data_IF_836383483974
#
_entry.id   IF_836383483974
#
_cell.length_a   1.000
_cell.length_b   1.000
_cell.length_c   1.000
_cell.angle_alpha   90.00
_cell.angle_beta   90.00
_cell.angle_gamma   90.00
#
_symmetry.space_group_name_H-M   'P 1'
#
loop_
_entity.id
_entity.type
_entity.pdbx_description
1 polymer ?
#
# COMPACT_ATOMS: atom_id res chain seq x y z
N UNK A 1 14.30 16.34 17.34
CA UNK A 1 13.87 15.07 16.13
C UNK A 1 13.29 15.15 15.03
N UNK A 2 13.73 14.69 13.71
CA UNK A 2 13.96 14.81 12.36
C UNK A 2 12.33 14.29 12.34
N UNK A 3 10.91 14.73 11.95
CA UNK A 3 9.66 13.74 11.83
C UNK A 3 9.46 14.23 10.00
N UNK A 4 9.01 13.03 9.53
CA UNK A 4 8.50 13.26 8.37
C UNK A 4 6.98 12.75 7.86
N UNK A 5 6.41 13.51 7.48
CA UNK A 5 4.56 12.81 6.86
C UNK A 5 4.79 12.42 5.95
N UNK A 6 3.90 11.18 4.99
CA UNK A 6 4.29 10.88 4.01
C UNK A 6 2.99 10.75 3.98
N UNK A 7 2.29 11.31 2.96
CA UNK A 7 1.34 12.20 2.30
C UNK A 7 0.49 11.22 1.36
N UNK A 8 -0.60 10.44 1.16
CA UNK A 8 -1.14 10.05 0.14
C UNK A 8 -2.53 10.48 0.19
N UNK A 9 -3.19 9.41 -0.98
CA UNK A 9 -4.64 9.90 -1.90
C UNK A 9 -5.94 9.61 -0.94
N UNK A 10 -5.94 8.90 0.26
CA UNK A 10 -6.77 8.76 0.74
C UNK A 10 -7.20 9.65 2.17
N UNK A 11 -8.74 9.47 2.20
CA UNK A 11 -9.70 10.60 3.13
C UNK A 11 -9.10 10.58 4.43
N UNK A 12 -8.46 9.38 4.97
CA UNK A 12 -7.51 9.22 6.40
C UNK A 12 -6.54 10.13 6.90
N UNK A 13 -6.65 11.68 6.73
CA UNK A 13 -5.33 12.71 7.18
C UNK A 13 -6.46 12.97 8.58
N UNK A 14 -5.24 13.30 8.89
CA UNK A 14 -5.31 14.27 10.46
C UNK A 14 -4.26 14.84 10.41
N UNK A 15 -4.17 15.54 11.53
CA UNK A 15 -3.38 17.23 12.12
C UNK A 15 -2.04 16.45 11.43
N UNK A 16 -0.95 16.98 10.17
CA UNK A 16 0.75 16.53 10.22
C UNK A 16 1.08 17.58 11.79
N UNK A 17 2.13 16.89 12.09
CA UNK A 17 2.84 17.45 13.13
C UNK A 17 3.54 18.98 12.71
N UNK A 18 3.67 19.64 13.65
CA UNK A 18 4.19 21.06 13.33
C UNK A 18 5.67 20.60 13.39
N UNK A 19 6.35 21.24 12.32
CA UNK A 19 7.63 21.23 11.93
C UNK A 19 8.44 19.91 11.35
N UNK A 20 7.11 19.20 11.00
CA UNK A 20 7.55 18.32 9.89
C UNK A 20 7.21 18.24 8.79
N UNK A 21 8.40 17.82 7.87
CA UNK A 21 8.63 17.65 6.75
C UNK A 21 7.37 17.08 6.08
N UNK A 22 7.09 17.12 5.05
CA UNK A 22 6.02 16.87 4.08
C UNK A 22 6.28 16.01 2.46
N UNK A 23 6.18 14.76 2.64
CA UNK A 23 6.86 14.19 1.50
C UNK A 23 5.70 13.73 1.00
N UNK A 24 5.13 14.17 -0.46
CA UNK A 24 4.01 14.03 -0.88
C UNK A 24 4.26 12.92 -2.10
N UNK A 25 3.63 12.46 -2.95
CA UNK A 25 3.03 11.02 -3.91
C UNK A 25 2.44 11.26 -5.04
N UNK A 26 3.26 11.10 -6.17
CA UNK A 26 2.56 10.54 -7.92
C UNK A 26 1.88 11.63 -8.07
N UNK A 27 0.59 11.65 -8.79
CA UNK A 27 -0.43 12.93 -8.74
C UNK A 27 -1.17 13.39 -7.77
N UNK A 28 -0.75 12.76 -6.12
CA UNK A 28 -1.29 13.78 -5.45
C UNK A 28 -1.76 15.27 -5.91
N UNK A 29 -1.33 16.30 -6.67
CA UNK A 29 -1.78 17.35 -7.01
C UNK A 29 -3.18 17.21 -8.17
N UNK A 30 -3.37 16.09 -8.57
CA UNK A 30 -4.68 16.21 -9.46
C UNK A 30 -6.06 15.96 -8.33
N UNK A 31 -5.25 14.99 -7.17
CA UNK A 31 -6.67 14.58 -6.26
C UNK A 31 -7.12 15.56 -4.95
N UNK A 32 -6.30 16.45 -4.79
CA UNK A 32 -6.56 17.17 -3.85
C UNK A 32 -6.53 18.36 -3.50
N UNK A 33 -7.47 19.56 -3.37
CA UNK A 33 -8.28 20.93 -3.31
C UNK A 33 -6.78 21.43 -2.67
N UNK A 34 -6.40 23.24 -3.51
CA UNK A 34 -5.35 23.75 -2.80
C UNK A 34 -5.25 23.71 -1.45
N UNK A 35 -4.04 23.88 -0.97
CA UNK A 35 -3.46 24.77 0.49
C UNK A 35 -3.02 23.33 1.45
N UNK A 36 -3.49 22.03 1.09
CA UNK A 36 -3.02 21.43 2.42
C UNK A 36 -1.37 20.79 2.22
N UNK A 37 -1.28 20.43 0.94
CA UNK A 37 0.20 19.43 0.61
C UNK A 37 0.75 20.82 -0.89
N UNK A 38 0.20 21.38 -1.13
CA UNK A 38 0.65 21.78 -2.08
C UNK A 38 1.61 23.42 -2.20
N UNK A 39 1.42 23.89 -1.31
CA UNK A 39 2.16 25.27 -0.94
C UNK A 39 3.62 24.65 -0.38
N UNK A 40 3.43 23.37 0.50
CA UNK A 40 4.40 23.04 1.92
C UNK A 40 4.59 22.33 1.79
N UNK A 41 4.60 21.41 0.43
CA UNK A 41 5.56 19.99 0.22
C UNK A 41 6.87 20.70 0.68
N UNK A 42 8.13 19.51 1.15
CA UNK A 42 9.21 19.81 1.59
C UNK A 42 10.30 18.91 0.18
N UNK A 43 9.17 17.43 0.01
CA UNK A 43 10.24 16.85 -1.18
C UNK A 43 8.77 15.77 -1.67
N UNK A 44 9.35 15.30 -2.79
CA UNK A 44 8.17 14.83 -3.70
C UNK A 44 9.01 13.48 -4.26
N UNK A 45 7.73 12.05 -4.64
CA UNK A 45 8.14 11.67 -4.91
C UNK A 45 7.41 10.61 -6.19
N UNK A 46 7.35 9.82 -7.28
CA UNK A 46 6.85 9.02 -8.39
C UNK A 46 8.16 7.79 -8.47
N UNK A 47 7.89 6.86 -7.85
CA UNK A 47 8.45 5.88 -8.60
C UNK A 47 8.15 5.00 -9.66
N UNK A 48 7.50 5.48 -10.59
CA UNK A 48 7.25 4.89 -12.07
C UNK A 48 8.10 5.58 -13.04
N UNK A 49 7.98 4.41 -13.89
CA UNK A 49 8.64 4.70 -15.21
C UNK A 49 8.34 6.38 -15.79
N UNK A 50 9.14 6.88 -16.75
CA UNK A 50 8.68 8.25 -17.14
C UNK A 50 7.62 8.04 -18.61
N UNK A 51 7.59 6.85 -19.14
CA UNK A 51 6.90 6.16 -20.01
C UNK A 51 5.34 5.97 -19.04
N UNK A 52 5.37 5.36 -17.75
CA UNK A 52 4.40 4.90 -16.93
C UNK A 52 3.71 6.33 -16.96
N UNK A 53 4.28 7.23 -16.33
CA UNK A 53 3.57 8.64 -15.87
C UNK A 53 2.99 9.67 -16.71
N UNK A 54 4.06 9.64 -18.19
CA UNK A 54 3.14 10.27 -19.51
C UNK A 54 2.21 9.69 -19.76
N UNK A 55 1.87 8.35 -19.57
CA UNK A 55 0.99 7.28 -20.56
C UNK A 55 -0.29 7.45 -18.98
N UNK A 56 -0.19 7.83 -17.98
CA UNK A 56 -1.35 7.38 -17.10
C UNK A 56 -1.36 8.77 -16.27
N UNK A 57 -0.47 9.73 -15.87
CA UNK A 57 -0.73 10.88 -15.51
C UNK A 57 -0.05 11.72 -15.75
N UNK A 58 -0.29 12.41 -17.25
CA UNK A 58 0.44 13.76 -17.76
C UNK A 58 0.10 14.82 -17.38
N UNK A 59 -0.91 15.26 -16.58
CA UNK A 59 -1.15 16.21 -15.35
C UNK A 59 0.03 16.43 -14.57
N UNK A 60 0.60 14.87 -14.00
CA UNK A 60 1.58 15.35 -12.58
C UNK A 60 2.64 15.29 -13.20
N UNK A 61 3.22 14.80 -14.47
CA UNK A 61 4.34 15.26 -15.21
C UNK A 61 4.23 16.63 -15.48
N UNK A 62 3.61 17.45 -16.38
CA UNK A 62 3.40 18.83 -16.33
C UNK A 62 3.30 19.29 -15.03
N UNK A 63 3.28 19.12 -14.08
CA UNK A 63 3.42 19.95 -12.63
C UNK A 63 4.82 19.48 -12.25
N UNK A 64 4.88 18.70 -12.06
CA UNK A 64 6.36 18.29 -12.37
C UNK A 64 7.55 19.18 -13.01
N UNK A 65 7.37 19.57 -14.50
CA UNK A 65 8.04 20.14 -15.01
C UNK A 65 7.56 21.50 -14.79
N UNK A 66 6.77 22.03 -14.34
CA UNK A 66 6.48 23.58 -13.91
C UNK A 66 6.72 24.05 -12.47
N UNK A 67 7.78 23.43 -11.67
CA UNK A 67 8.11 23.54 -10.04
C UNK A 67 9.49 24.46 -10.73
N UNK A 68 9.79 25.31 -9.67
CA UNK A 68 11.04 26.73 -9.55
C UNK A 68 12.14 25.54 -9.08
N UNK A 69 12.13 24.45 -9.26
CA UNK A 69 13.43 23.66 -8.78
C UNK A 69 13.88 23.74 -7.36
N UNK A 70 13.06 24.06 -6.47
CA UNK A 70 14.29 24.33 -4.99
C UNK A 70 14.21 23.72 -4.20
N UNK A 71 12.86 22.43 -4.43
CA UNK A 71 12.39 20.97 -3.73
C UNK A 71 12.86 20.26 -4.18
N UNK A 72 13.61 19.03 -3.96
CA UNK A 72 13.50 17.80 -4.49
C UNK A 72 12.34 16.76 -4.96
N UNK A 73 12.49 16.52 -6.20
CA UNK A 73 11.42 15.38 -6.80
C UNK A 73 12.26 14.17 -7.16
N UNK A 74 11.87 13.29 -6.42
CA UNK A 74 12.84 11.68 -6.52
C UNK A 74 11.93 11.19 -7.62
N UNK A 75 12.66 10.66 -8.89
CA UNK A 75 12.24 9.89 -9.60
C UNK A 75 13.15 8.61 -9.69
N UNK A 76 12.86 7.79 -10.67
CA UNK A 76 12.85 6.26 -11.10
C UNK A 76 13.97 6.24 -11.99
N UNK A 77 13.96 7.56 -13.08
CA UNK A 77 15.32 7.16 -14.14
C UNK A 77 15.84 8.39 -13.84
N UNK A 78 17.02 8.57 -14.15
CA UNK A 78 18.32 9.74 -14.43
C UNK A 78 17.67 10.61 -15.38
N UNK A 79 16.92 9.62 -16.71
CA UNK A 79 16.51 10.80 -17.87
C UNK A 79 15.54 11.67 -17.35
N UNK A 80 14.23 10.85 -16.39
CA UNK A 80 13.13 11.80 -16.04
C UNK A 80 13.62 12.79 -14.80
N UNK A 81 14.50 12.61 -14.45
CA UNK A 81 15.32 13.60 -13.73
C UNK A 81 16.07 14.47 -13.97
N UNK A 82 16.61 14.67 -15.07
CA UNK A 82 17.40 15.51 -15.38
C UNK A 82 16.09 16.63 -16.47
N UNK A 83 15.46 16.38 -16.84
CA UNK A 83 14.07 16.84 -17.33
C UNK A 83 13.20 17.66 -16.23
N UNK A 84 13.27 17.14 -14.92
CA UNK A 84 12.17 18.22 -14.07
C UNK A 84 12.78 19.15 -13.17
N UNK A 85 12.21 19.97 -12.71
CA UNK A 85 13.35 21.30 -12.09
C UNK A 85 13.15 20.94 -10.45
N UNK A 86 14.64 20.51 -10.27
CA UNK A 86 14.46 19.56 -8.75
C UNK A 86 14.76 18.62 -8.85
N UNK A 87 14.38 17.53 -10.07
CA UNK A 87 14.37 16.40 -10.04
C UNK A 87 15.65 15.64 -9.38
N UNK A 88 15.58 14.69 -8.77
CA UNK A 88 16.57 13.58 -8.33
C UNK A 88 16.15 12.32 -8.41
N UNK A 89 17.55 11.46 -8.88
CA UNK A 89 17.00 10.27 -9.32
C UNK A 89 17.36 9.52 -7.88
N UNK A 90 16.08 8.63 -7.67
CA UNK A 90 16.23 7.61 -6.27
C UNK A 90 16.65 7.01 -6.14
N UNK A 91 17.38 6.76 -5.04
CA UNK A 91 18.85 5.93 -4.50
C UNK A 91 18.23 4.28 -4.18
N UNK A 92 17.92 3.66 -5.14
CA UNK A 92 17.57 2.44 -4.89
C UNK A 92 18.39 1.46 -4.52
N UNK A 93 19.29 1.51 -5.13
CA UNK A 93 20.64 0.45 -4.47
C UNK A 93 20.99 0.69 -3.19
N UNK A 94 21.07 1.94 -2.94
CA UNK A 94 21.60 2.61 -1.48
C UNK A 94 20.60 1.99 -0.46
N UNK A 95 19.08 2.06 -1.21
CA UNK A 95 18.10 2.07 0.26
C UNK A 95 17.91 0.35 0.43
N UNK A 96 18.00 -0.51 -0.56
CA UNK A 96 18.00 -2.03 -1.02
C UNK A 96 19.13 -2.57 -0.19
N UNK A 97 20.33 -2.00 -0.19
CA UNK A 97 21.82 -2.66 0.21
C UNK A 97 21.38 -2.14 1.94
N UNK A 98 21.02 -1.11 2.37
CA UNK A 98 21.12 -0.58 3.31
C UNK A 98 20.13 -1.61 4.46
N UNK A 99 19.05 -2.20 3.87
CA UNK A 99 18.00 -3.15 4.69
C UNK A 99 18.74 -3.87 4.25
N UNK A 100 19.33 -5.08 3.59
CA UNK A 100 19.92 -5.87 3.05
C UNK A 100 19.79 -7.32 4.23
N UNK A 101 19.72 -8.45 4.13
CA UNK A 101 19.54 -9.25 5.13
C UNK A 101 19.48 -10.85 4.01
N UNK A 102 20.84 -11.63 5.09
CA UNK A 102 20.80 -12.73 4.24
C UNK A 102 21.91 -12.50 3.25
N UNK A 103 22.48 -11.40 3.36
CA UNK A 103 23.52 -11.15 2.14
C UNK A 103 23.11 -10.87 0.65
N UNK A 104 21.61 -10.35 0.85
CA UNK A 104 21.02 -10.14 -0.20
C UNK A 104 20.20 -8.61 -0.03
N UNK A 105 20.34 -8.30 -1.22
CA UNK A 105 19.45 -6.46 -1.19
C UNK A 105 18.02 -7.16 -1.15
N UNK A 106 17.66 -5.70 -0.27
CA UNK A 106 16.19 -5.90 0.63
C UNK A 106 15.21 -5.53 -1.18
N UNK A 107 14.61 -6.69 -1.35
CA UNK A 107 13.63 -6.51 -2.81
C UNK A 107 12.03 -6.12 -2.82
N UNK A 108 11.45 -6.11 -0.82
CA UNK A 108 10.31 -6.59 -0.65
C UNK A 108 9.72 -4.63 -0.67
N UNK A 109 9.69 -4.50 -1.77
CA UNK A 109 8.62 -2.90 -2.28
C UNK A 109 7.74 -3.04 -2.95
N UNK A 110 6.25 -2.81 -2.64
CA UNK A 110 5.18 -3.21 -3.20
C UNK A 110 4.65 -2.00 -3.34
N UNK A 111 4.81 -0.52 -3.08
CA UNK A 111 4.37 0.82 -3.11
C UNK A 111 5.37 1.44 -2.97
N UNK A 112 4.90 2.91 -3.62
CA UNK A 112 5.40 4.14 -3.53
C UNK A 112 6.07 4.70 -1.91
N UNK A 113 4.81 4.50 -1.24
CA UNK A 113 4.86 4.62 0.56
C UNK A 113 6.69 3.76 0.94
N UNK A 114 6.54 2.42 0.85
CA UNK A 114 7.41 1.17 0.90
C UNK A 114 8.92 1.85 0.93
N UNK A 115 9.15 2.46 -0.23
CA UNK A 115 10.50 3.41 -0.54
C UNK A 115 10.55 4.67 0.72
N UNK A 116 9.69 5.25 0.63
CA UNK A 116 9.43 6.30 1.38
C UNK A 116 9.45 6.20 2.72
N UNK A 117 9.56 5.29 3.56
CA UNK A 117 9.37 4.93 4.57
C UNK A 117 11.15 4.43 4.68
N UNK A 118 11.70 3.67 3.47
CA UNK A 118 12.84 3.03 3.59
C UNK A 118 13.94 4.39 3.58
N UNK A 119 13.54 5.14 2.71
CA UNK A 119 14.40 6.06 2.52
C UNK A 119 14.48 7.35 3.69
N UNK A 120 13.30 7.68 4.63
CA UNK A 120 13.32 7.81 6.27
C UNK A 120 14.18 7.31 7.07
N UNK A 121 13.92 6.15 7.16
CA UNK A 121 14.40 5.02 7.73
C UNK A 121 16.46 5.29 8.01
N UNK A 122 16.74 5.31 6.54
CA UNK A 122 18.07 5.23 6.08
C UNK A 122 18.65 6.84 6.67
N UNK A 123 18.00 7.95 6.26
CA UNK A 123 18.41 9.07 6.25
C UNK A 123 17.91 9.68 8.21
N UNK A 124 17.55 8.10 9.54
CA UNK A 124 17.72 8.62 10.53
C UNK A 124 16.82 9.51 10.64
N UNK A 125 15.63 9.27 10.16
CA UNK A 125 14.06 10.07 10.55
C UNK A 125 13.54 9.38 11.97
N UNK A 126 13.20 9.66 13.17
CA UNK A 126 12.60 9.52 14.32
C UNK A 126 11.63 9.47 14.49
N UNK A 127 10.67 9.73 13.56
CA UNK A 127 9.31 9.75 13.58
C UNK A 127 8.70 9.85 12.44
N UNK A 128 8.00 9.09 11.76
CA UNK A 128 6.98 8.85 10.20
C UNK A 128 5.48 9.03 10.77
N UNK A 129 4.93 9.91 10.02
CA UNK A 129 3.47 10.31 9.91
C UNK A 129 2.84 9.63 8.47
N UNK A 130 2.33 8.86 8.55
CA UNK A 130 1.47 8.26 7.15
C UNK A 130 -0.22 8.88 7.09
N UNK A 131 0.02 9.71 6.62
CA UNK A 131 -1.64 10.75 6.46
C UNK A 131 -2.29 10.55 5.30
N UNK A 132 -3.09 10.01 4.95
CA UNK A 132 -4.10 9.52 3.94
C UNK A 132 -3.65 8.11 3.66
N UNK A 133 -2.30 7.48 3.51
CA UNK A 133 -2.54 6.30 3.39
C UNK A 133 -2.97 5.18 3.88
N UNK A 134 -4.46 4.60 3.11
CA UNK A 134 -5.07 2.93 3.68
C UNK A 134 -4.94 2.18 2.64
N UNK A 135 -4.40 1.98 1.50
CA UNK A 135 -4.20 1.39 0.31
C UNK A 135 -5.74 0.79 0.29
N UNK A 136 -6.86 1.07 0.27
CA UNK A 136 -8.58 0.48 0.56
C UNK A 136 -8.98 0.62 -1.34
N UNK A 137 -8.75 1.36 -2.10
CA UNK A 137 -9.37 1.74 -3.22
C UNK A 137 -9.55 0.44 -3.99
N UNK A 138 -8.53 0.26 -4.40
CA UNK A 138 -8.40 -0.84 -5.66
C UNK A 138 -8.16 -2.69 -4.77
N UNK A 139 -8.46 -3.43 -5.40
CA UNK A 139 -7.24 -5.24 -5.09
C UNK A 139 -6.30 -5.01 -5.00
N UNK A 140 -5.30 -4.51 -6.11
CA UNK A 140 -4.26 -4.49 -5.76
C UNK A 140 -3.25 -3.61 -4.95
N UNK A 141 -4.21 -3.03 -4.74
CA UNK A 141 -3.70 -2.04 -3.70
C UNK A 141 -3.55 -2.55 -2.29
N UNK A 142 -5.06 -2.95 -1.88
CA UNK A 142 -5.28 -3.97 -0.69
C UNK A 142 -4.44 -5.39 -0.46
N UNK A 143 -4.19 -5.74 -1.43
CA UNK A 143 -3.31 -6.76 -1.68
C UNK A 143 -2.33 -6.95 -1.47
N UNK A 144 -1.40 -6.06 -2.63
CA UNK A 144 -0.20 -5.89 -2.49
C UNK A 144 0.55 -5.10 -1.84
N UNK A 145 0.21 -3.69 -2.34
CA UNK A 145 0.47 -2.74 -1.58
C UNK A 145 0.59 -2.61 0.02
N UNK A 146 -0.32 -2.78 0.13
CA UNK A 146 -0.91 -3.20 1.69
C UNK A 146 0.38 -3.52 2.64
N UNK A 147 0.71 -4.75 2.20
CA UNK A 147 1.24 -6.02 2.97
C UNK A 147 2.89 -5.67 2.49
N UNK A 148 3.22 -5.10 1.94
CA UNK A 148 4.58 -3.76 1.76
C UNK A 148 4.42 -3.00 2.88
N UNK A 149 3.74 -2.15 2.92
CA UNK A 149 3.36 -1.17 4.03
C UNK A 149 3.57 -1.55 5.46
N UNK A 150 2.80 -2.57 5.93
CA UNK A 150 2.96 -3.57 6.81
C UNK A 150 4.22 -4.18 7.63
N UNK A 151 4.89 -4.71 6.22
CA UNK A 151 6.51 -4.55 6.37
C UNK A 151 7.00 -3.56 6.66
N UNK A 152 7.14 -2.56 5.91
CA UNK A 152 8.18 -1.41 6.45
C UNK A 152 7.28 -0.47 7.56
N UNK A 153 5.94 -0.56 7.90
CA UNK A 153 5.79 -0.06 9.19
C UNK A 153 6.86 -0.78 10.77
N UNK A 154 6.38 -2.53 10.31
CA UNK A 154 7.00 -3.32 11.10
C UNK A 154 8.87 -3.03 11.42
N UNK A 155 9.36 -2.71 10.01
CA UNK A 155 10.67 -2.31 10.43
C UNK A 155 10.89 -1.38 11.11
N UNK A 156 10.18 -0.29 10.71
CA UNK A 156 10.42 1.23 11.30
C UNK A 156 9.93 1.41 12.66
N UNK A 157 9.41 0.65 13.36
CA UNK A 157 9.20 0.34 14.73
C UNK A 157 10.11 -0.52 14.95
N UNK A 158 11.05 -1.22 14.37
CA UNK A 158 11.93 -2.52 15.19
C UNK A 158 13.19 -1.55 14.80
N UNK A 159 13.33 -0.36 14.47
CA UNK A 159 14.45 0.63 14.27
C UNK A 159 14.63 1.88 15.34
N UNK A 160 13.09 1.66 16.30
CA UNK A 160 12.76 2.81 17.21
C UNK A 160 12.53 3.95 16.59
N UNK A 161 12.38 3.91 15.04
CA UNK A 161 11.17 5.11 14.38
C UNK A 161 9.95 5.46 15.05
N UNK A 162 9.59 6.31 15.91
CA UNK A 162 8.33 6.43 16.03
C UNK A 162 7.35 6.29 14.75
N UNK A 163 5.77 6.00 14.77
CA UNK A 163 5.10 5.89 13.66
C UNK A 163 3.79 6.00 13.52
N UNK A 164 3.32 6.77 13.60
CA UNK A 164 1.85 7.56 13.77
C UNK A 164 0.66 7.61 12.05
N UNK A 165 -0.34 6.61 12.78
CA UNK A 165 -0.92 6.36 12.22
C UNK A 165 -2.40 7.16 11.99
N UNK A 166 -3.09 7.60 11.44
CA UNK A 166 -4.30 7.98 11.75
C UNK A 166 -4.86 7.49 12.52
N UNK A 167 -6.27 8.00 13.30
CA UNK A 167 -7.42 6.65 13.85
C UNK A 167 -8.17 5.84 12.66
N UNK A 168 -8.81 7.25 12.07
CA UNK A 168 -9.29 6.87 10.69
C UNK A 168 -8.86 5.82 9.33
N UNK A 169 -7.48 5.47 9.26
CA UNK A 169 -6.53 5.02 9.01
C UNK A 169 -7.04 3.42 8.80
N UNK A 170 -6.81 2.36 7.85
CA UNK A 170 -7.24 0.65 7.94
C UNK A 170 -5.99 0.27 8.33
N UNK A 171 -4.74 0.53 8.32
CA UNK A 171 -3.62 0.02 8.51
C UNK A 171 -2.93 -0.46 9.96
N UNK A 172 -2.44 -1.56 10.06
CA UNK A 172 -2.20 -1.95 11.55
C UNK A 172 -3.28 -1.90 12.11
N UNK A 173 -4.23 -2.83 12.15
CA UNK A 173 -5.64 -2.83 12.72
C UNK A 173 -6.16 -4.01 12.61
N UNK A 174 -6.04 -4.47 13.45
CA UNK A 174 -6.93 -6.18 13.09
C UNK A 174 -8.18 -5.82 14.15
N UNK A 175 -9.46 -7.02 13.85
CA UNK A 175 -11.09 -6.93 14.21
C UNK A 175 -10.78 -7.58 15.78
N UNK A 176 -9.85 -8.53 15.37
CA UNK A 176 -9.75 -9.80 16.91
C UNK A 176 -8.24 -9.74 16.69
N UNK A 177 -7.82 -10.58 17.94
CA UNK A 177 -6.78 -11.33 17.78
C UNK A 177 -6.72 -13.01 17.48
N UNK A 178 -6.03 -13.32 16.76
CA UNK A 178 -5.74 -14.61 16.25
C UNK A 178 -5.92 -15.63 17.34
N UNK A 179 -6.94 -16.60 17.52
CA UNK A 179 -6.75 -17.85 18.32
C UNK A 179 -8.17 -17.88 19.73
N UNK A 180 -7.55 -15.92 19.86
CA UNK A 180 -8.62 -15.51 20.97
C UNK A 180 -9.66 -14.98 20.74
N UNK A 181 -9.93 -14.85 19.45
CA UNK A 181 -11.16 -13.78 19.16
C UNK A 181 -11.81 -12.75 19.57
N UNK A 182 -11.08 -12.27 20.98
CA UNK A 182 -11.46 -10.68 21.78
C UNK A 182 -11.20 -9.92 20.74
N UNK A 183 -12.54 -9.18 20.72
CA UNK A 183 -12.49 -7.87 20.00
C UNK A 183 -11.69 -6.91 20.23
N UNK A 184 -10.24 -6.48 19.31
CA UNK A 184 -9.14 -5.85 19.84
C UNK A 184 -10.12 -4.00 19.64
N UNK A 185 -9.71 -3.19 20.13
CA UNK A 185 -9.63 -1.58 20.51
C UNK A 185 -9.93 -0.62 19.20
N UNK A 186 -9.41 -0.83 18.26
CA UNK A 186 -9.10 -0.49 17.30
C UNK A 186 -10.85 -0.12 16.52
N UNK A 187 -11.27 0.72 15.88
CA UNK A 187 -12.45 1.78 15.54
C UNK A 187 -12.62 1.16 13.90
N UNK A 188 -11.25 1.51 13.08
CA UNK A 188 -11.29 1.40 11.52
C UNK A 188 -10.31 0.12 11.45
N UNK A 189 -11.18 -1.30 11.44
CA UNK A 189 -10.73 -2.57 10.83
C UNK A 189 -10.75 -2.47 9.55
N UNK A 190 -9.59 -3.02 8.62
CA UNK A 190 -9.82 -3.89 7.64
C UNK A 190 -9.36 -5.15 8.33
N UNK A 191 -10.62 -5.94 8.43
CA UNK A 191 -10.05 -7.45 7.98
C UNK A 191 -10.01 -7.07 6.48
N UNK A 192 -8.73 -7.59 5.96
CA UNK A 192 -9.10 -8.44 4.42
C UNK A 192 -9.99 -9.24 5.03
N UNK A 193 -11.65 -9.34 5.23
CA UNK A 193 -12.20 -10.36 5.07
C UNK A 193 -12.35 -10.90 3.81
N UNK A 194 -11.74 -12.26 4.72
CA UNK A 194 -11.39 -13.07 3.35
C UNK A 194 -13.00 -13.83 2.91
N UNK A 195 -13.68 -13.39 4.10
CA UNK A 195 -15.61 -12.81 3.36
C UNK A 195 -15.55 -11.94 2.32
N UNK A 196 -15.08 -11.19 2.16
CA UNK A 196 -14.94 -9.76 0.81
C UNK A 196 -13.96 -9.99 -0.29
N UNK A 197 -13.07 -10.60 0.15
CA UNK A 197 -12.09 -11.76 -1.24
C UNK A 197 -12.93 -13.27 -1.52
N UNK A 198 -13.45 -13.68 -0.53
CA UNK A 198 -14.17 -14.96 -0.99
C UNK A 198 -15.47 -14.34 -1.61
N UNK A 199 -16.41 -13.41 -1.11
CA UNK A 199 -17.74 -12.97 -2.03
C UNK A 199 -17.02 -12.33 -3.55
N UNK A 200 -15.80 -11.50 -3.83
CA UNK A 200 -15.37 -10.98 -5.10
C UNK A 200 -14.81 -12.44 -5.74
N UNK A 201 -14.29 -13.56 -5.30
CA UNK A 201 -14.09 -14.59 -5.71
C UNK A 201 -14.94 -15.12 -6.09
N UNK A 202 -16.38 -15.74 -5.36
CA UNK A 202 -17.36 -16.22 -5.33
C UNK A 202 -18.14 -16.27 -6.70
N UNK A 203 -18.43 -14.56 -6.66
CA UNK A 203 -18.98 -13.81 -7.70
C UNK A 203 -18.16 -14.13 -8.87
N UNK A 204 -16.96 -14.30 -8.94
CA UNK A 204 -16.43 -14.22 -10.13
C UNK A 204 -16.36 -15.50 -10.85
N UNK A 205 -16.57 -16.79 -9.74
CA UNK A 205 -16.38 -17.77 -10.23
C UNK A 205 -18.05 -17.77 -10.54
N UNK A 206 -19.39 -17.63 -10.14
CA UNK A 206 -20.59 -17.59 -10.75
C UNK A 206 -20.88 -17.10 -12.02
N UNK A 207 -19.63 -15.64 -12.58
CA UNK A 207 -19.97 -15.25 -14.04
C UNK A 207 -19.57 -15.91 -14.94
N UNK A 208 -18.37 -17.10 -14.56
CA UNK A 208 -18.08 -18.27 -15.09
C UNK A 208 -18.46 -19.40 -15.07
N UNK A 209 -19.33 -19.53 -14.36
CA UNK A 209 -20.04 -20.50 -14.35
C UNK A 209 -21.83 -20.39 -13.52
N UNK A 210 -22.72 -20.12 -13.54
CA UNK A 210 -23.62 -19.78 -12.85
C UNK A 210 -24.29 -20.43 -12.60
N UNK A 211 -23.42 -21.80 -12.58
CA UNK A 211 -24.66 -22.91 -11.16
C UNK A 211 -23.34 -23.11 -10.20
N UNK A 212 -21.95 -22.32 -9.81
CA UNK A 212 -21.40 -22.46 -9.04
C UNK A 212 -21.60 -22.41 -7.96
N UNK A 213 -21.58 -23.14 -6.75
CA UNK A 213 -21.93 -23.24 -5.38
C UNK A 213 -20.41 -23.34 -4.75
N UNK A 214 -20.28 -22.47 -3.91
CA UNK A 214 -18.63 -22.58 -3.66
C UNK A 214 -18.91 -23.54 -2.27
N UNK A 215 -17.21 -24.38 -2.33
CA UNK A 215 -17.57 -25.42 -0.86
C UNK A 215 -17.61 -24.96 0.42
N UNK A 216 -18.77 -25.20 0.93
CA UNK A 216 -18.87 -24.69 2.78
C UNK A 216 -17.76 -25.33 3.25
N UNK A 217 -17.40 -24.64 4.36
CA UNK A 217 -16.68 -24.84 5.15
C UNK A 217 -17.14 -26.33 6.72
N UNK A 218 -18.59 -26.18 6.25
CA UNK A 218 -18.85 -27.25 6.61
C UNK A 218 -20.23 -27.95 6.02
N UNK A 219 -19.99 -28.56 4.43
CA UNK A 219 -20.58 -28.97 4.03
C UNK A 219 -19.87 -30.37 4.12
N UNK A 220 -21.14 -31.30 4.46
CA UNK A 220 -20.80 -33.03 5.25
C UNK A 220 -20.29 -33.12 3.82
N UNK A 221 -19.01 -34.60 3.66
CA UNK A 221 -18.59 -35.34 3.01
C UNK A 221 -19.96 -35.72 1.90
N UNK A 222 -20.08 -35.47 0.97
CA UNK A 222 -20.98 -36.43 -0.08
C UNK A 222 -20.63 -37.52 0.26
N UNK A 223 -22.14 -38.29 1.22
CA UNK A 223 -22.83 -39.58 1.11
C UNK A 223 -22.49 -40.16 -0.57
N UNK A 224 -21.44 -41.08 -0.87
CA UNK A 224 -21.43 -41.85 -2.15
C UNK A 224 -22.38 -43.09 -1.94
N UNK A 225 -23.58 -42.25 -2.34
CA UNK A 225 -24.88 -43.47 -2.27
C UNK A 225 -24.33 -44.37 -2.83
N UNK A 226 -24.13 -45.97 -2.27
CA UNK A 226 -24.76 -46.88 -2.44
C UNK A 226 -24.81 -48.11 -3.87
N UNK A 227 -23.49 -48.70 -3.85
CA UNK A 227 -24.18 -50.13 -4.61
C UNK A 227 -25.87 -50.04 -4.64
N UNK A 228 -26.34 -50.19 -5.61
CA UNK A 228 -27.33 -51.34 -6.31
C UNK A 228 -27.25 -51.30 -7.80
N UNK A 229 -26.77 -52.19 -7.94
CA UNK A 229 -26.61 -52.94 -9.32
C UNK A 229 -26.59 -54.77 -9.68
N UNK A 230 -27.06 -55.31 -8.81
CA UNK A 230 -26.96 -56.80 -8.67
C UNK A 230 -28.54 -57.27 -7.98
N UNK A 231 -29.40 -57.35 -9.00
CA UNK A 231 -30.32 -58.78 -9.30
C UNK A 231 -31.26 -58.26 -10.03
N UNK A 232 -31.56 -59.16 -10.95
CA UNK A 232 -33.38 -60.21 -11.85
C UNK A 232 -33.33 -58.76 -12.88
N UNK A 233 -33.11 -59.05 -14.18
CA UNK A 233 -34.29 -59.75 -14.65
C UNK A 233 -34.18 -60.59 -16.23
N UNK A 234 -33.84 -61.83 -16.25
CA UNK A 234 -33.99 -62.63 -17.32
C UNK A 234 -33.47 -62.47 -18.73
N UNK A 235 -32.67 -63.51 -18.98
CA UNK A 235 -33.08 -64.31 -20.25
C UNK A 235 -32.20 -65.50 -20.21
#
# INVERSE_FOLDING_TARGET
MRTVAILGKARSVSAVAAGAERWGINDLPVHRDEGWAFDAWDRWFDRHTRAHILKHRPEAWAWYRAQDGRRPIYLLEPEAAAEVPGGVVYPTETVQDWFAWGGQPEEFFTSSVDWMIALALLEGVARIELQGVDFWAASHERGVQRTGAHYWIGRARGLGCDIVIPAASSLCKIERTYGDFRLTSARNFSSVSVDRFLAQWREAERLRDPAYVPPGVDTPPVQTSARVAEKEVRA
#
